data_IF_195734481515
#
_entry.id   IF_195734481515
#
_cell.length_a   1.000
_cell.length_b   1.000
_cell.length_c   1.000
_cell.angle_alpha   90.00
_cell.angle_beta   90.00
_cell.angle_gamma   90.00
#
_symmetry.space_group_name_H-M   'P 1'
#
loop_
_entity.id
_entity.type
_entity.pdbx_description
1 polymer ?
#
# COMPACT_ATOMS: atom_id res chain seq x y z
N UNK A 1 41.05 -48.56 2.30
CA UNK A 1 39.98 -48.04 3.06
C UNK A 1 40.65 -46.96 3.96
N UNK A 2 40.72 -45.73 3.69
CA UNK A 2 41.25 -44.44 3.82
C UNK A 2 39.93 -43.03 3.15
N UNK A 3 39.54 -42.29 4.01
CA UNK A 3 38.97 -41.07 3.62
C UNK A 3 37.59 -41.14 3.72
N UNK A 4 36.76 -41.81 3.95
CA UNK A 4 35.48 -41.80 4.54
C UNK A 4 35.46 -40.97 5.88
N UNK A 5 35.90 -40.79 6.81
CA UNK A 5 35.95 -40.31 8.03
C UNK A 5 36.23 -39.01 8.03
N UNK A 6 36.93 -38.16 6.81
CA UNK A 6 37.17 -36.49 7.29
C UNK A 6 35.95 -36.26 6.30
N UNK A 7 35.02 -36.99 5.20
CA UNK A 7 34.03 -36.72 4.40
C UNK A 7 33.15 -36.30 5.42
N UNK A 8 32.97 -37.42 6.44
CA UNK A 8 32.30 -37.32 7.30
C UNK A 8 31.66 -35.85 8.26
N UNK A 9 32.74 -36.11 8.77
CA UNK A 9 33.13 -34.24 9.59
C UNK A 9 32.93 -33.29 8.93
N UNK A 10 33.34 -33.27 7.61
CA UNK A 10 32.99 -32.11 6.81
C UNK A 10 31.03 -32.06 6.58
N UNK A 11 30.89 -33.07 6.51
CA UNK A 11 29.48 -32.83 6.20
C UNK A 11 28.69 -32.83 7.62
N UNK A 12 28.67 -33.12 8.45
CA UNK A 12 28.72 -32.84 9.70
C UNK A 12 28.65 -31.68 10.13
N UNK A 13 29.93 -31.21 9.83
CA UNK A 13 29.83 -29.12 10.31
C UNK A 13 28.92 -28.09 9.12
N UNK A 14 28.80 -28.84 7.56
CA UNK A 14 28.05 -28.21 6.86
C UNK A 14 26.47 -27.97 7.60
N UNK A 15 26.19 -29.34 7.97
CA UNK A 15 24.86 -29.46 8.70
C UNK A 15 24.89 -29.08 9.80
N UNK A 16 25.68 -28.82 10.69
CA UNK A 16 25.52 -27.53 12.03
C UNK A 16 25.16 -26.42 11.42
N UNK A 17 25.73 -25.44 10.59
CA UNK A 17 25.67 -24.48 10.22
C UNK A 17 24.06 -23.78 9.15
N UNK A 18 24.14 -25.37 8.99
CA UNK A 18 22.62 -25.07 8.63
C UNK A 18 21.41 -24.82 9.72
N UNK A 19 21.99 -24.98 10.71
CA UNK A 19 20.93 -24.62 12.25
C UNK A 19 20.88 -22.94 12.98
N UNK A 20 22.00 -22.52 12.36
CA UNK A 20 21.56 -21.35 12.80
C UNK A 20 20.30 -20.67 12.22
N UNK A 21 19.32 -20.71 13.30
CA UNK A 21 18.15 -19.62 12.54
C UNK A 21 19.09 -18.26 12.44
N UNK A 22 19.27 -17.75 11.45
CA UNK A 22 19.26 -16.41 10.98
C UNK A 22 18.54 -15.77 12.18
N UNK A 23 18.67 -15.23 13.49
CA UNK A 23 18.01 -14.62 14.35
C UNK A 23 17.59 -13.35 13.54
N UNK A 24 16.74 -13.51 12.89
CA UNK A 24 16.01 -12.42 12.27
C UNK A 24 15.24 -11.79 13.87
N UNK A 25 16.20 -11.01 13.92
CA UNK A 25 16.04 -10.35 15.75
C UNK A 25 14.89 -9.43 15.30
N UNK A 26 13.88 -10.29 15.52
CA UNK A 26 12.27 -9.23 15.61
C UNK A 26 12.52 -8.19 16.39
N UNK A 27 12.47 -7.03 16.07
CA UNK A 27 12.67 -5.64 17.05
C UNK A 27 11.45 -5.86 17.73
N UNK A 28 11.80 -5.97 18.76
CA UNK A 28 10.27 -6.41 19.86
C UNK A 28 9.72 -5.08 19.52
N UNK A 29 8.25 -4.73 19.07
CA UNK A 29 7.65 -3.49 19.31
C UNK A 29 7.62 -3.28 20.53
N UNK A 30 8.71 -1.57 20.73
CA UNK A 30 8.87 -0.80 21.47
C UNK A 30 7.44 -0.54 21.78
N UNK A 31 6.70 -1.25 22.55
CA UNK A 31 5.85 -0.50 23.37
C UNK A 31 5.67 0.83 24.19
N UNK A 32 7.00 1.12 24.30
CA UNK A 32 6.98 2.41 25.36
C UNK A 32 6.91 3.56 24.11
N UNK A 33 7.14 3.33 22.95
CA UNK A 33 6.65 4.62 21.85
C UNK A 33 5.17 4.76 21.54
N UNK A 34 4.75 5.86 22.74
CA UNK A 34 3.55 6.38 22.07
C UNK A 34 3.29 7.64 21.13
N UNK A 35 3.01 6.44 19.91
CA UNK A 35 2.77 7.13 18.19
C UNK A 35 1.28 8.31 18.48
N UNK A 36 0.53 7.68 19.32
CA UNK A 36 -0.54 8.78 18.81
C UNK A 36 -0.16 10.36 19.97
N UNK A 37 0.70 10.57 20.64
CA UNK A 37 1.48 11.82 21.58
C UNK A 37 2.32 12.79 19.99
N UNK A 38 2.37 11.84 18.44
CA UNK A 38 2.83 12.97 17.38
C UNK A 38 1.59 12.92 16.36
N UNK A 39 0.72 12.22 17.10
CA UNK A 39 -0.42 12.60 15.57
C UNK A 39 -1.12 14.13 15.69
N UNK A 40 -0.76 14.67 15.03
CA UNK A 40 -1.64 16.09 14.67
C UNK A 40 -3.30 15.99 14.10
N UNK A 41 -4.06 15.64 14.50
CA UNK A 41 -5.28 16.16 14.01
C UNK A 41 -5.30 17.06 13.47
N UNK A 42 -5.39 17.59 12.25
CA UNK A 42 -6.11 18.60 11.98
C UNK A 42 -7.46 18.64 12.01
N UNK A 43 -7.99 19.22 13.01
CA UNK A 43 -9.42 19.05 12.61
C UNK A 43 -9.94 20.55 11.75
N UNK A 44 -8.90 21.03 10.96
CA UNK A 44 -9.49 21.48 9.85
C UNK A 44 -9.18 21.41 8.37
N UNK A 45 -8.50 20.01 8.77
CA UNK A 45 -8.61 19.40 7.12
C UNK A 45 -9.67 18.28 6.66
N UNK A 46 -9.78 18.55 5.22
CA UNK A 46 -11.40 18.15 5.21
C UNK A 46 -10.74 17.53 3.09
N UNK A 47 -10.92 16.45 3.28
CA UNK A 47 -10.79 15.63 2.07
C UNK A 47 -11.97 14.83 1.50
N UNK A 48 -12.04 15.45 0.20
CA UNK A 48 -13.67 14.80 -0.41
C UNK A 48 -12.96 13.49 -1.63
N UNK A 49 -13.61 12.67 -1.87
CA UNK A 49 -13.31 12.05 -2.84
C UNK A 49 -14.84 11.21 -3.52
N UNK A 50 -14.64 11.18 -4.68
CA UNK A 50 -15.91 10.46 -5.35
C UNK A 50 -15.29 10.37 -6.48
N UNK A 51 -16.37 9.32 -7.66
CA UNK A 51 -16.50 8.60 -8.69
C UNK A 51 -17.56 9.32 -9.97
N UNK A 52 -17.53 9.17 -11.11
CA UNK A 52 -18.31 9.58 -12.14
C UNK A 52 -19.40 8.75 -12.51
N UNK A 53 -19.97 7.49 -11.42
CA UNK A 53 -20.65 6.89 -11.05
C UNK A 53 -21.05 6.30 -10.20
N UNK A 54 -21.91 5.67 -9.82
CA UNK A 54 -22.34 5.12 -8.35
C UNK A 54 -22.48 3.25 -8.80
N UNK A 55 -22.57 2.92 -9.83
CA UNK A 55 -22.30 1.75 -10.23
C UNK A 55 -21.85 1.48 -11.09
N UNK A 56 -20.93 0.46 -11.36
CA UNK A 56 -20.07 -0.09 -12.74
C UNK A 56 -20.63 -1.37 -13.15
N UNK A 57 -20.38 -2.09 -13.55
CA UNK A 57 -20.20 -2.94 -14.75
C UNK A 57 -19.08 -3.31 -15.11
N UNK A 58 -18.45 -4.94 -15.20
CA UNK A 58 -17.23 -5.77 -15.38
C UNK A 58 -16.64 -5.17 -17.27
N UNK A 59 -15.45 -4.63 -17.06
CA UNK A 59 -15.29 -4.37 -18.35
C UNK A 59 -14.88 -2.60 -18.34
N UNK A 60 -15.94 -1.55 -17.44
CA UNK A 60 -16.53 -0.40 -17.18
C UNK A 60 -14.97 0.38 -17.14
N UNK A 61 -14.85 1.40 -17.31
CA UNK A 61 -13.92 2.59 -16.71
C UNK A 61 -14.49 3.07 -15.75
N UNK A 62 -13.33 3.69 -14.45
CA UNK A 62 -14.27 4.56 -13.57
C UNK A 62 -12.70 5.68 -13.60
N UNK A 63 -13.39 6.70 -13.36
CA UNK A 63 -12.54 8.16 -12.92
C UNK A 63 -13.18 8.29 -11.56
N UNK A 64 -11.72 8.26 -10.64
CA UNK A 64 -11.95 8.63 -9.54
C UNK A 64 -11.37 10.31 -9.60
N UNK A 65 -12.27 10.95 -8.58
CA UNK A 65 -11.59 12.56 -8.34
C UNK A 65 -11.31 12.84 -7.10
N UNK A 66 -10.54 13.61 -6.63
CA UNK A 66 -10.39 14.09 -5.34
C UNK A 66 -10.09 15.69 -5.30
N UNK A 67 -10.09 15.79 -3.50
CA UNK A 67 -9.80 17.46 -3.86
C UNK A 67 -9.40 17.45 -1.72
N UNK A 68 -9.14 18.59 -1.64
CA UNK A 68 -8.55 19.03 -0.17
C UNK A 68 -8.86 20.21 0.02
N UNK A 69 -8.96 20.51 1.32
CA UNK A 69 -9.20 22.05 1.80
C UNK A 69 -8.02 22.69 2.24
N UNK A 70 -6.54 22.12 2.48
CA UNK A 70 -5.47 22.36 2.09
C UNK A 70 -4.65 21.96 1.43
N UNK A 71 -3.27 22.71 1.34
CA UNK A 71 -2.04 21.77 1.02
C UNK A 71 -2.23 20.42 2.19
N UNK A 72 -1.78 19.59 1.58
CA UNK A 72 -1.59 17.97 2.39
C UNK A 72 -0.89 16.94 1.40
N UNK A 73 -0.67 15.86 1.67
CA UNK A 73 -0.36 14.41 1.00
C UNK A 73 -1.32 13.47 1.45
N UNK A 74 -1.94 12.63 0.21
CA UNK A 74 -2.63 11.98 0.35
C UNK A 74 -2.28 10.59 -0.20
N UNK A 75 -3.06 9.59 0.08
CA UNK A 75 -3.32 8.37 -0.17
C UNK A 75 -4.31 7.63 -0.60
N UNK A 76 -4.88 7.42 -1.90
CA UNK A 76 -6.06 6.89 -2.12
C UNK A 76 -5.63 5.54 -2.77
N UNK A 77 -6.63 4.50 -2.45
CA UNK A 77 -6.76 2.82 -2.07
C UNK A 77 -8.17 2.49 -2.35
N UNK A 78 -8.65 1.76 -3.17
CA UNK A 78 -9.48 0.64 -3.45
C UNK A 78 -9.44 -0.46 -2.17
N UNK A 79 -10.51 -0.83 -1.28
CA UNK A 79 -10.63 -2.09 -0.97
C UNK A 79 -11.42 -3.13 -1.54
N UNK A 80 -11.59 -4.37 -2.37
CA UNK A 80 -11.87 -4.79 -3.51
C UNK A 80 -12.92 -5.82 -2.30
N UNK A 81 -13.99 -6.56 -3.60
CA UNK A 81 -14.97 -7.30 -3.01
C UNK A 81 -14.73 -8.41 -2.01
N UNK A 82 -13.22 -8.70 -1.94
CA UNK A 82 -12.76 -9.68 -1.09
C UNK A 82 -12.20 -8.65 -0.05
N UNK A 83 -11.58 -8.28 0.40
CA UNK A 83 -11.10 -7.20 1.07
C UNK A 83 -9.58 -7.05 1.00
N UNK A 84 -9.19 -6.96 -0.41
CA UNK A 84 -8.03 -6.71 -0.79
C UNK A 84 -7.21 -5.34 -0.63
N UNK A 85 -6.28 -5.01 -0.43
CA UNK A 85 -6.40 -3.33 -0.58
C UNK A 85 -5.00 -3.36 -1.65
N UNK A 86 -5.96 -2.32 -2.76
CA UNK A 86 -4.97 -2.09 -3.97
C UNK A 86 -4.93 -0.25 -4.10
N UNK A 87 -3.54 -0.08 -3.93
CA UNK A 87 -3.02 1.45 -3.76
C UNK A 87 -3.62 1.84 -5.68
N UNK A 88 -4.23 3.05 -5.14
CA UNK A 88 -4.80 4.16 -6.70
C UNK A 88 -3.96 5.41 -7.07
N UNK A 89 -3.35 5.75 -5.82
CA UNK A 89 -2.77 7.05 -5.51
C UNK A 89 -1.90 7.24 -4.48
N UNK A 90 -0.15 7.72 -4.59
CA UNK A 90 0.13 7.86 -6.17
C UNK A 90 0.44 6.39 -6.98
N UNK A 91 0.65 6.76 -7.88
CA UNK A 91 0.73 5.89 -9.23
C UNK A 91 1.99 5.45 -9.39
N UNK A 92 3.19 6.33 -8.99
CA UNK A 92 5.01 6.00 -8.54
C UNK A 92 5.55 6.68 -7.23
N UNK A 93 6.40 5.79 -6.30
CA UNK A 93 6.59 6.25 -5.52
C UNK A 93 7.30 7.35 -5.59
N UNK A 94 7.73 7.70 -6.61
CA UNK A 94 8.89 8.61 -6.70
C UNK A 94 7.48 9.96 -6.92
N UNK A 95 6.52 9.76 -7.24
CA UNK A 95 6.00 11.32 -7.37
C UNK A 95 6.16 12.30 -6.22
N UNK A 96 5.99 13.34 -6.45
CA UNK A 96 5.77 14.60 -5.62
C UNK A 96 4.22 14.26 -5.29
N UNK A 97 4.13 13.77 -4.00
CA UNK A 97 2.53 13.32 -3.70
C UNK A 97 2.40 14.61 -3.06
N UNK A 98 2.36 15.69 -3.21
CA UNK A 98 1.75 17.19 -2.04
C UNK A 98 0.96 17.54 -3.03
N UNK A 99 -0.72 17.96 -2.82
CA UNK A 99 -1.61 18.44 -3.41
C UNK A 99 -2.08 19.48 -2.95
N UNK A 100 -2.48 20.34 -3.78
CA UNK A 100 -2.65 21.88 -3.39
C UNK A 100 -4.10 21.78 -3.23
N UNK A 101 -4.42 22.78 -2.48
CA UNK A 101 -5.40 23.28 -1.86
C UNK A 101 -6.39 23.86 -2.72
N UNK A 102 -7.61 22.83 -2.54
CA UNK A 102 -9.21 23.26 -3.09
C UNK A 102 -8.78 22.75 -5.03
N UNK A 103 -7.70 22.00 -5.67
CA UNK A 103 -7.56 21.65 -6.62
C UNK A 103 -8.09 20.58 -7.21
N UNK A 104 -8.68 19.89 -7.88
CA UNK A 104 -9.55 18.40 -8.23
C UNK A 104 -8.34 18.03 -9.10
N UNK A 105 -8.10 16.58 -8.50
CA UNK A 105 -6.94 15.77 -9.17
C UNK A 105 -7.90 14.59 -9.35
N UNK A 106 -7.44 13.67 -10.59
CA UNK A 106 -8.15 12.75 -10.94
C UNK A 106 -6.97 11.52 -11.15
N UNK A 107 -7.72 10.12 -11.12
CA UNK A 107 -7.26 9.06 -11.19
C UNK A 107 -8.04 8.31 -12.16
N UNK A 108 -7.49 7.95 -13.36
CA UNK A 108 -6.44 7.85 -13.95
C UNK A 108 -5.88 9.38 -14.69
N UNK A 109 -4.87 10.34 -14.44
CA UNK A 109 -4.65 11.84 -14.48
C UNK A 109 -4.72 11.61 -16.30
N UNK A 110 -4.90 12.76 -17.15
CA UNK A 110 -4.96 13.11 -18.26
C UNK A 110 -3.33 12.71 -19.05
N UNK A 111 -2.48 12.52 -18.16
CA UNK A 111 -1.24 12.15 -18.39
C UNK A 111 -0.87 10.78 -17.88
N UNK A 112 -1.56 10.03 -18.04
CA UNK A 112 -1.45 8.26 -17.44
C UNK A 112 -1.38 7.90 -18.94
N UNK A 113 -0.90 6.45 -18.92
CA UNK A 113 -1.29 5.92 -20.12
C UNK A 113 -2.20 4.49 -19.55
N UNK A 114 -2.77 4.32 -18.76
CA UNK A 114 -3.77 3.66 -18.59
C UNK A 114 -5.43 4.21 -18.02
N UNK A 115 -5.91 3.08 -18.35
CA UNK A 115 -7.50 3.57 -17.69
C UNK A 115 -7.93 2.30 -16.71
N UNK A 116 -8.08 3.00 -15.60
CA UNK A 116 -8.67 2.17 -14.19
C UNK A 116 -10.45 1.54 -14.59
N UNK A 117 -10.18 0.11 -15.20
CA UNK A 117 -10.99 -0.66 -15.64
C UNK A 117 -11.53 -1.20 -14.15
N UNK A 118 -13.14 -1.63 -13.92
CA UNK A 118 -13.64 -2.63 -13.04
C UNK A 118 -13.25 -3.44 -13.51
N UNK A 119 -13.15 -4.65 -12.32
CA UNK A 119 -13.07 -6.12 -12.86
C UNK A 119 -12.95 -6.64 -11.69
N UNK A 120 -13.48 -8.41 -11.59
CA UNK A 120 -13.58 -9.09 -10.42
C UNK A 120 -14.88 -9.87 -10.42
N UNK A 121 -15.19 -10.33 -9.15
CA UNK A 121 -16.55 -10.75 -8.90
C UNK A 121 -17.39 -9.29 -8.44
N UNK A 122 -18.93 -9.71 -8.48
CA UNK A 122 -19.58 -8.96 -8.30
C UNK A 122 -19.64 -8.16 -6.88
N UNK A 123 -20.15 -7.51 -6.40
CA UNK A 123 -20.04 -6.83 -4.84
C UNK A 123 -20.03 -5.40 -4.58
N UNK A 124 -19.56 -4.78 -3.33
CA UNK A 124 -19.80 -3.39 -3.11
C UNK A 124 -17.94 -3.36 -2.96
N UNK A 125 -16.85 -2.29 -3.50
CA UNK A 125 -15.61 -2.07 -3.57
C UNK A 125 -15.47 -0.18 -2.44
N UNK A 126 -14.90 -0.30 -2.24
CA UNK A 126 -14.83 1.08 -1.60
C UNK A 126 -13.76 2.13 -1.80
N UNK A 127 -13.85 2.92 -2.14
CA UNK A 127 -12.58 3.76 -2.07
C UNK A 127 -12.15 4.78 -1.57
N UNK A 128 -11.51 4.90 -0.51
CA UNK A 128 -10.96 5.42 0.69
C UNK A 128 -9.66 6.46 0.23
N UNK A 129 -9.90 7.94 1.11
CA UNK A 129 -8.49 8.79 0.81
C UNK A 129 -8.06 9.14 2.46
N UNK A 130 -7.08 9.03 2.11
CA UNK A 130 -6.26 9.19 3.60
C UNK A 130 -5.32 10.52 3.62
N UNK A 131 -5.12 11.70 4.40
CA UNK A 131 -4.63 12.76 4.31
C UNK A 131 -4.52 13.33 6.19
#
# INVERSE_FOLDING_TARGET
MKNNFITLLFAAVMISMLSLPAAAQYERYREDVNYAQYIRYDRYLDVEIWTDDNEYYDGENINIQFRANKDCYVVVYNIDTRGNLNLLYPSDPWDDTKIERDRIYRIPDSYDDYDLTVRGPEGVEYIQIVA
#
